data_IF_226530199256
#
_entry.id   IF_226530199256
#
_cell.length_a   1.000
_cell.length_b   1.000
_cell.length_c   1.000
_cell.angle_alpha   90.00
_cell.angle_beta   90.00
_cell.angle_gamma   90.00
#
_symmetry.space_group_name_H-M   'P 1'
#
loop_
_entity.id
_entity.type
_entity.pdbx_description
1 polymer ?
#
# COMPACT_ATOMS: atom_id res chain seq x y z
N UNK A 1 1.53 -9.72 -10.62
CA UNK A 1 1.33 -9.00 -9.48
C UNK A 1 1.99 -8.39 -9.34
N UNK A 2 3.42 -9.22 -8.32
CA UNK A 2 4.19 -8.55 -7.48
C UNK A 2 5.03 -7.71 -8.65
N UNK A 3 5.56 -7.59 -9.63
CA UNK A 3 6.19 -6.57 -10.46
C UNK A 3 5.31 -5.40 -10.74
N UNK A 4 4.26 -5.87 -10.80
CA UNK A 4 2.78 -4.67 -11.24
C UNK A 4 3.39 -3.75 -10.06
N UNK A 5 3.38 -3.76 -8.36
CA UNK A 5 2.72 -3.50 -7.37
C UNK A 5 4.29 -3.07 -6.97
N UNK A 6 5.53 -3.80 -7.41
CA UNK A 6 6.97 -2.94 -7.16
C UNK A 6 6.91 -1.50 -8.39
N UNK A 7 6.49 -1.87 -9.52
CA UNK A 7 6.68 -0.73 -10.69
C UNK A 7 5.86 0.15 -10.12
N UNK A 8 4.49 0.02 -9.79
CA UNK A 8 3.32 1.05 -9.05
C UNK A 8 4.59 2.13 -8.50
N UNK A 9 4.82 1.24 -7.22
CA UNK A 9 5.64 1.75 -6.35
C UNK A 9 6.81 2.68 -6.59
N UNK A 10 7.43 2.06 -7.05
CA UNK A 10 9.06 2.34 -7.48
C UNK A 10 8.59 3.99 -8.37
N UNK A 11 7.48 3.76 -9.30
CA UNK A 11 6.91 4.75 -10.11
C UNK A 11 6.48 6.06 -9.70
N UNK A 12 5.99 5.66 -8.18
CA UNK A 12 4.89 6.79 -7.33
C UNK A 12 5.24 7.51 -6.38
N UNK A 13 6.80 6.75 -5.53
CA UNK A 13 7.40 6.85 -4.27
C UNK A 13 9.04 6.63 -4.61
N UNK A 14 9.45 6.28 -5.47
CA UNK A 14 10.91 5.67 -5.86
C UNK A 14 11.92 6.85 -5.75
N UNK A 15 11.24 8.40 -6.33
CA UNK A 15 12.29 9.54 -5.93
C UNK A 15 12.34 9.93 -4.52
N UNK A 16 11.21 9.43 -4.01
CA UNK A 16 11.25 10.25 -1.90
C UNK A 16 12.54 9.90 -1.38
N UNK A 17 12.85 10.66 -0.78
CA UNK A 17 14.23 10.74 0.02
C UNK A 17 13.58 9.63 0.92
N UNK A 18 14.68 8.83 1.29
CA UNK A 18 14.76 7.46 2.13
C UNK A 18 13.51 6.41 1.63
N UNK A 19 13.22 6.16 0.57
CA UNK A 19 12.02 5.30 -0.04
C UNK A 19 12.59 4.20 0.10
N UNK A 20 12.10 2.84 0.73
CA UNK A 20 12.28 1.77 0.55
C UNK A 20 11.12 0.65 0.09
N UNK A 21 11.30 -0.40 -0.05
CA UNK A 21 9.99 -1.21 -0.26
C UNK A 21 10.60 -2.32 0.44
N UNK A 22 9.99 -3.12 1.00
CA UNK A 22 10.22 -4.46 1.62
C UNK A 22 9.93 -5.78 0.62
N UNK A 23 10.65 -6.83 1.08
CA UNK A 23 10.09 -8.30 -0.03
C UNK A 23 8.41 -8.29 -0.21
N UNK A 24 8.07 -8.81 -0.81
CA UNK A 24 6.63 -8.79 -1.44
C UNK A 24 6.60 -10.04 -0.30
N UNK A 25 5.28 -10.18 0.43
CA UNK A 25 4.32 -11.24 1.02
C UNK A 25 3.25 -11.83 0.44
N UNK A 26 3.18 -12.88 -0.40
CA UNK A 26 1.86 -13.23 -0.66
C UNK A 26 0.95 -13.75 0.35
N UNK A 27 -0.37 -13.67 0.42
CA UNK A 27 -1.09 -14.04 1.23
C UNK A 27 -2.44 -14.73 0.97
N UNK A 28 -2.38 -15.53 2.07
CA UNK A 28 -3.38 -17.07 1.87
C UNK A 28 -4.38 -16.77 0.21
N UNK A 29 -5.04 -15.40 0.30
CA UNK A 29 -5.77 -15.39 -0.83
C UNK A 29 -5.67 -15.51 -2.25
N UNK A 30 -4.29 -15.14 -2.07
CA UNK A 30 -3.19 -15.12 -3.48
C UNK A 30 -2.92 -13.36 -3.41
N UNK A 31 -3.50 -12.49 -3.12
CA UNK A 31 -2.84 -11.04 -3.18
C UNK A 31 -1.48 -11.02 -2.43
N UNK A 32 -1.12 -9.77 -3.08
CA UNK A 32 0.25 -9.47 -2.86
C UNK A 32 0.50 -8.14 -1.77
N UNK A 33 1.51 -8.09 -0.76
CA UNK A 33 1.47 -7.04 0.34
C UNK A 33 3.04 -6.78 -0.18
N UNK A 34 3.17 -5.42 -0.38
CA UNK A 34 4.36 -4.94 0.00
C UNK A 34 4.23 -3.68 1.40
N UNK A 35 5.47 -3.61 2.16
CA UNK A 35 5.62 -2.71 2.50
C UNK A 35 6.87 -1.46 2.12
N UNK A 36 6.00 -0.06 2.36
CA UNK A 36 6.90 0.91 2.00
C UNK A 36 6.99 2.18 2.99
N UNK A 37 8.12 2.83 3.20
CA UNK A 37 8.10 4.24 3.06
C UNK A 37 9.28 4.93 2.41
N UNK A 38 8.95 6.30 3.39
CA UNK A 38 10.01 7.47 2.69
C UNK A 38 9.74 8.22 4.01
N UNK A 39 10.32 9.36 3.59
CA UNK A 39 10.66 10.92 4.37
C UNK A 39 9.61 11.72 3.70
N UNK A 40 8.85 12.34 4.82
CA UNK A 40 8.29 13.40 4.14
C UNK A 40 8.16 14.90 5.01
N UNK A 41 8.31 15.82 4.46
CA UNK A 41 8.87 17.36 4.94
C UNK A 41 7.84 17.62 4.93
N UNK A 42 6.64 18.23 6.29
CA UNK A 42 5.21 19.07 6.04
C UNK A 42 5.84 20.23 6.86
N UNK A 43 5.53 21.13 6.83
CA UNK A 43 5.52 22.58 7.58
C UNK A 43 6.83 22.84 8.40
N UNK A 44 8.11 21.99 7.99
CA UNK A 44 9.20 22.27 8.08
C UNK A 44 9.80 21.14 9.29
N UNK A 45 8.83 20.43 9.38
CA UNK A 45 9.10 19.13 10.04
C UNK A 45 9.06 17.84 9.19
N UNK A 46 10.02 16.84 9.39
CA UNK A 46 10.73 15.71 8.66
C UNK A 46 10.22 14.54 9.31
N UNK A 47 9.20 14.15 8.85
CA UNK A 47 8.93 12.35 9.30
C UNK A 47 8.81 11.76 8.15
N UNK A 48 8.69 9.98 8.73
CA UNK A 48 8.85 9.03 8.30
C UNK A 48 6.90 8.39 7.92
N UNK A 49 6.75 8.47 7.06
CA UNK A 49 5.28 8.01 6.27
C UNK A 49 5.84 5.99 5.88
N UNK A 50 5.12 5.43 6.60
CA UNK A 50 5.28 3.91 6.52
C UNK A 50 3.84 3.51 6.01
N UNK A 51 3.98 2.66 4.75
CA UNK A 51 2.38 2.04 4.00
C UNK A 51 2.66 1.16 3.56
N UNK A 52 1.42 0.48 3.47
CA UNK A 52 1.25 -1.19 3.09
C UNK A 52 -0.05 -0.75 1.76
N UNK A 53 0.81 -1.49 0.51
CA UNK A 53 0.08 -1.71 -0.28
C UNK A 53 -0.51 -3.18 -0.99
N UNK A 54 -1.57 -3.37 -0.96
CA UNK A 54 -1.91 -4.46 -1.59
C UNK A 54 -2.60 -5.12 -2.86
N UNK A 55 -2.08 -5.91 -2.97
CA UNK A 55 -2.81 -5.90 -5.03
C UNK A 55 -3.02 -7.37 -5.30
N UNK A 56 -4.31 -7.38 -5.77
CA UNK A 56 -5.27 -8.45 -6.08
C UNK A 56 -5.57 -8.58 -7.33
N UNK A 57 -6.28 -9.83 -8.21
CA UNK A 57 -7.31 -9.78 -9.49
C UNK A 57 -8.62 -10.46 -9.08
N UNK A 58 -9.73 -9.17 -9.31
CA UNK A 58 -10.70 -9.86 -8.91
C UNK A 58 -11.59 -10.05 -9.91
N UNK A 59 -12.01 -11.32 -10.57
CA UNK A 59 -12.42 -11.53 -11.98
C UNK A 59 -11.52 -10.89 -13.24
N UNK A 60 -12.15 -9.86 -13.79
CA UNK A 60 -11.07 -9.25 -15.14
C UNK A 60 -10.25 -8.38 -14.55
N UNK A 61 -10.39 -7.96 -13.28
CA UNK A 61 -9.77 -6.56 -13.22
C UNK A 61 -8.92 -6.78 -11.82
N UNK A 62 -8.09 -5.58 -11.91
CA UNK A 62 -6.89 -5.45 -10.80
C UNK A 62 -7.43 -4.38 -9.96
N UNK A 63 -7.24 -4.91 -8.65
CA UNK A 63 -7.60 -3.85 -7.53
C UNK A 63 -6.15 -3.45 -6.59
N UNK A 64 -6.03 -2.67 -6.44
CA UNK A 64 -4.75 -2.09 -5.78
C UNK A 64 -5.10 -0.85 -4.49
N UNK A 65 -4.96 -1.62 -3.60
CA UNK A 65 -5.21 -0.36 -2.03
C UNK A 65 -3.99 -0.33 -1.64
N UNK A 66 -3.55 1.02 -1.21
CA UNK A 66 -2.34 1.81 -0.47
C UNK A 66 -2.90 2.62 0.54
N UNK A 67 -2.37 2.30 1.54
CA UNK A 67 -2.62 3.27 2.79
C UNK A 67 -1.16 3.36 3.37
N UNK A 68 -1.27 4.35 4.04
CA UNK A 68 0.30 5.32 4.37
C UNK A 68 0.13 6.02 5.88
N UNK A 69 0.68 6.51 6.96
CA UNK A 69 0.75 6.79 7.97
C UNK A 69 2.16 7.49 8.29
N UNK A 70 2.06 8.17 9.49
CA UNK A 70 2.91 8.13 9.95
C UNK A 70 3.96 7.45 10.83
N UNK A 71 4.96 7.04 10.90
CA UNK A 71 5.46 6.24 11.76
C UNK A 71 5.36 5.48 13.00
N UNK A 72 5.42 7.18 13.79
CA UNK A 72 5.23 7.24 15.14
C UNK A 72 3.95 7.03 15.33
N UNK A 73 2.88 7.13 14.34
CA UNK A 73 1.47 6.78 14.65
C UNK A 73 0.78 4.78 14.45
N UNK A 74 1.86 4.65 13.81
CA UNK A 74 1.64 2.83 13.06
C UNK A 74 1.12 2.11 14.20
N UNK A 75 1.83 2.12 15.48
CA UNK A 75 0.99 1.04 16.13
C UNK A 75 -0.15 1.63 16.56
N UNK A 76 -0.42 2.31 17.32
CA UNK A 76 -1.84 2.88 16.94
C UNK A 76 -2.56 3.14 16.33
N UNK A 77 -2.56 2.60 15.05
CA UNK A 77 -3.22 3.07 13.19
C UNK A 77 -3.49 1.83 13.19
N UNK A 78 -2.68 0.61 13.81
CA UNK A 78 -2.59 -0.46 13.21
C UNK A 78 -3.91 -1.35 13.40
N UNK A 79 -4.37 -1.42 14.22
CA UNK A 79 -5.82 -2.38 14.80
C UNK A 79 -7.25 -1.62 13.56
N UNK A 80 -7.49 -0.56 13.90
CA UNK A 80 -8.02 0.07 12.70
C UNK A 80 -7.72 -0.15 11.17
N UNK A 81 -6.31 0.65 11.07
CA UNK A 81 -5.62 0.38 9.36
C UNK A 81 -6.62 -0.97 9.42
N UNK A 82 -5.69 -1.98 9.87
CA UNK A 82 -6.52 -3.27 9.67
C UNK A 82 -7.69 -3.76 9.50
N UNK A 83 -8.80 -3.06 9.97
CA UNK A 83 -9.95 -3.37 9.57
C UNK A 83 -10.69 -2.42 8.55
N UNK A 84 -9.82 -1.29 8.01
CA UNK A 84 -10.33 -0.64 7.05
C UNK A 84 -9.57 -1.59 5.63
N UNK A 85 -8.74 -2.55 5.63
CA UNK A 85 -8.25 -2.79 4.51
C UNK A 85 -9.19 -3.96 4.04
N UNK A 86 -9.41 -5.05 5.49
CA UNK A 86 -10.46 -6.25 5.31
C UNK A 86 -11.23 -5.61 5.49
N UNK A 87 -12.37 -4.34 5.15
CA UNK A 87 -13.41 -4.01 5.12
C UNK A 87 -13.58 -4.10 3.35
N UNK A 88 -12.61 -4.11 2.50
CA UNK A 88 -12.39 -3.68 1.57
C UNK A 88 -12.94 -4.57 0.53
N UNK A 89 -13.76 -4.48 -0.89
CA UNK A 89 -14.22 -5.66 -1.55
C UNK A 89 -14.34 -4.81 -2.88
N UNK A 90 -14.19 -5.19 -3.47
CA UNK A 90 -14.50 -4.86 -5.15
C UNK A 90 -15.44 -5.96 -5.83
N UNK A 91 -16.17 -4.96 -6.48
CA UNK A 91 -17.49 -5.62 -7.09
C UNK A 91 -17.25 -5.90 -8.64
N UNK A 92 -16.29 -7.02 -8.80
CA UNK A 92 -16.19 -7.22 -10.67
C UNK A 92 -17.18 -6.58 -11.54
N UNK A 93 -18.37 -6.90 -11.18
CA UNK A 93 -19.70 -6.95 -12.24
C UNK A 93 -19.60 -5.70 -12.55
N UNK A 94 -19.05 -4.51 -12.19
CA UNK A 94 -19.22 -3.14 -12.38
C UNK A 94 -18.77 -2.59 -13.33
N UNK A 95 -18.71 -2.26 -14.98
CA UNK A 95 -17.75 -2.02 -15.84
C UNK A 95 -17.11 -1.13 -15.34
N UNK A 96 -15.90 -0.55 -15.55
CA UNK A 96 -14.50 0.20 -16.06
C UNK A 96 -14.51 1.34 -17.06
N UNK A 97 -14.60 2.36 -17.26
CA UNK A 97 -15.06 3.48 -18.09
C UNK A 97 -13.40 3.19 -19.09
#
# INVERSE_FOLDING_TARGET
>A
MIELLKNFLKNTFGTKPGFFMEDPITQSDGSVQIVWGYLETIDGATDRIQGNSFIETVGNKVSLLTTGVLDQQFDNLREPMTRVINSYKVNASVPLP
#
